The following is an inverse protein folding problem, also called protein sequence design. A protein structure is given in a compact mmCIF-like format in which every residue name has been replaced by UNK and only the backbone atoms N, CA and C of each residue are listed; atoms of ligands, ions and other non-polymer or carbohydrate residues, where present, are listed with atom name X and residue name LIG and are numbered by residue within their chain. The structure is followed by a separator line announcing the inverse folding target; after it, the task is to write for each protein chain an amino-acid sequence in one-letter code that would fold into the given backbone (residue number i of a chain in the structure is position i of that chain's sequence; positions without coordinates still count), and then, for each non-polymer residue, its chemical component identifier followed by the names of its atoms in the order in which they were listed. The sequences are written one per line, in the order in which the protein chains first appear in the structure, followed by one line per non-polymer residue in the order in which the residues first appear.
data_IF_268457039950
#
_entry.id   IF_268457039950
#
_cell.length_a   1.000
_cell.length_b   1.000
_cell.length_c   1.000
_cell.angle_alpha   90.00
_cell.angle_beta   90.00
_cell.angle_gamma   90.00
#
_symmetry.space_group_name_H-M   'P 1'
#
loop_
_entity.id
_entity.type
_entity.pdbx_description
1 polymer ?
#
# COMPACT_ATOMS: atom_id res chain seq x y z
N UNK A 1 -3.14 44.26 6.66
CA UNK A 1 -3.90 43.11 6.33
C UNK A 1 -3.03 42.25 6.20
N UNK A 2 -2.57 41.76 7.16
CA UNK A 2 -1.89 39.91 6.74
C UNK A 2 -2.86 39.04 6.33
N UNK A 3 -2.53 38.54 5.30
CA UNK A 3 -2.70 37.53 4.88
C UNK A 3 -2.50 36.47 5.34
N UNK A 4 -3.70 36.40 6.25
CA UNK A 4 -3.31 34.78 6.70
C UNK A 4 -2.70 33.34 5.91
N UNK A 5 -1.54 32.98 5.81
CA UNK A 5 -0.85 31.92 5.09
C UNK A 5 -2.27 30.45 4.82
N UNK A 6 -2.49 30.68 3.74
CA UNK A 6 -4.10 29.70 3.37
C UNK A 6 -3.85 28.27 3.85
N UNK A 7 -2.42 28.08 3.95
CA UNK A 7 -1.73 26.62 4.43
C UNK A 7 -1.45 26.31 6.30
N UNK A 8 -2.64 26.26 7.07
CA UNK A 8 -2.02 26.72 8.33
C UNK A 8 -1.67 24.88 8.57
N UNK A 9 0.13 24.73 9.12
CA UNK A 9 0.81 23.47 8.96
C UNK A 9 0.57 23.44 10.90
N UNK A 10 0.01 22.47 11.12
CA UNK A 10 0.41 22.29 12.60
C UNK A 10 1.59 20.72 12.77
N UNK A 11 2.19 21.27 13.47
CA UNK A 11 3.27 21.02 13.34
C UNK A 11 3.64 20.25 14.79
N UNK A 12 4.08 19.14 14.90
CA UNK A 12 5.30 18.84 16.41
C UNK A 12 6.40 17.88 15.96
N UNK A 13 7.42 18.45 16.64
CA UNK A 13 8.62 18.09 15.85
C UNK A 13 9.86 18.00 17.20
N UNK A 14 10.12 16.89 17.52
CA UNK A 14 10.71 16.43 18.83
C UNK A 14 12.34 15.83 18.26
N UNK A 15 12.16 16.41 17.13
CA UNK A 15 13.86 16.23 16.94
C UNK A 15 14.65 16.99 17.21
N UNK A 16 16.15 16.92 17.70
CA UNK A 16 16.68 17.78 18.10
C UNK A 16 17.47 18.52 17.02
N UNK A 17 17.91 19.93 16.96
CA UNK A 17 18.41 20.97 16.25
C UNK A 17 18.09 21.60 15.00
N UNK A 18 18.64 21.34 13.48
CA UNK A 18 18.40 21.66 12.51
C UNK A 18 17.16 20.75 11.43
N UNK A 19 17.14 19.76 12.50
CA UNK A 19 16.20 18.68 11.58
C UNK A 19 15.27 18.03 11.60
N UNK A 20 14.45 18.75 12.22
CA UNK A 20 13.05 19.18 12.51
C UNK A 20 12.51 20.12 11.90
N UNK A 21 13.23 21.30 11.43
CA UNK A 21 13.19 22.74 10.53
C UNK A 21 13.32 22.73 9.55
N UNK A 22 13.88 21.60 9.03
CA UNK A 22 14.18 21.33 7.64
C UNK A 22 13.29 20.53 7.26
N UNK A 23 12.56 19.21 7.73
CA UNK A 23 11.99 18.55 7.30
C UNK A 23 10.00 19.25 6.99
N UNK A 24 9.69 20.83 8.41
CA UNK A 24 9.05 21.10 7.97
C UNK A 24 8.91 22.45 7.44
N UNK A 25 10.11 22.62 6.70
CA UNK A 25 10.27 23.70 5.57
C UNK A 25 9.88 23.08 4.18
N UNK A 26 10.71 21.84 3.99
CA UNK A 26 10.39 20.86 2.77
C UNK A 26 8.97 20.41 2.69
N UNK A 27 7.94 20.29 4.34
CA UNK A 27 6.75 19.84 3.94
C UNK A 27 6.17 21.38 3.31
N UNK A 28 5.82 22.34 4.12
CA UNK A 28 5.48 23.51 3.77
C UNK A 28 5.81 23.58 2.54
N UNK A 29 6.99 24.27 1.97
CA UNK A 29 7.09 24.12 0.41
C UNK A 29 6.01 23.18 -0.38
N UNK A 30 6.13 21.78 -0.15
CA UNK A 30 5.08 21.02 -0.88
C UNK A 30 3.84 21.13 -0.91
N UNK A 31 3.30 21.58 0.34
CA UNK A 31 2.19 21.61 0.73
C UNK A 31 1.32 23.43 0.02
N UNK A 32 2.45 24.29 0.32
CA UNK A 32 2.01 25.67 -0.64
C UNK A 32 1.62 25.34 -2.14
N UNK A 33 2.63 24.08 -2.73
CA UNK A 33 2.14 23.52 -4.08
C UNK A 33 1.07 22.73 -4.50
N UNK A 34 0.05 22.22 -3.01
CA UNK A 34 -0.45 21.25 -3.33
C UNK A 34 -2.10 21.89 -3.57
N UNK A 35 -2.66 21.15 -4.40
CA UNK A 35 -4.25 21.18 -4.28
C UNK A 35 -5.39 20.98 -3.26
N UNK A 36 -4.75 19.88 -2.06
CA UNK A 36 -5.37 19.13 -1.68
C UNK A 36 -4.53 19.28 0.09
N UNK A 37 -4.33 18.30 0.79
CA UNK A 37 -4.29 18.33 1.93
C UNK A 37 -2.96 17.16 1.66
N UNK A 38 -1.88 16.98 3.29
CA UNK A 38 -0.75 16.15 3.19
C UNK A 38 -0.98 15.86 4.40
N UNK A 39 -0.13 15.02 4.85
CA UNK A 39 0.47 14.52 6.11
C UNK A 39 1.85 14.02 6.13
N UNK A 40 2.64 13.91 7.24
CA UNK A 40 3.88 13.14 6.83
C UNK A 40 4.07 13.02 8.87
N UNK A 41 4.50 11.70 9.23
CA UNK A 41 4.76 11.43 9.89
C UNK A 41 6.02 9.98 10.51
N UNK A 42 6.53 10.77 11.56
CA UNK A 42 7.89 9.72 11.94
C UNK A 42 7.63 9.04 13.09
N UNK A 43 8.17 7.90 13.37
CA UNK A 43 8.06 7.53 14.43
C UNK A 43 9.18 6.71 15.14
N UNK A 44 9.59 6.56 16.23
CA UNK A 44 10.76 5.47 16.59
C UNK A 44 10.78 4.75 17.84
N UNK A 45 10.83 3.77 18.25
CA UNK A 45 10.43 3.03 19.47
C UNK A 45 8.51 3.53 19.57
N UNK A 46 7.77 3.71 19.14
CA UNK A 46 6.52 3.95 19.46
C UNK A 46 6.00 5.38 19.31
N UNK A 47 7.16 6.21 19.99
CA UNK A 47 7.48 7.88 19.97
C UNK A 47 7.58 8.50 18.65
N UNK A 48 6.53 9.58 18.89
CA UNK A 48 6.38 10.38 17.26
C UNK A 48 7.65 11.30 17.58
N UNK A 49 8.74 11.23 16.28
CA UNK A 49 9.57 12.11 15.84
C UNK A 49 8.95 13.50 15.60
N UNK A 50 8.35 13.15 14.58
CA UNK A 50 7.53 14.22 13.62
C UNK A 50 6.07 14.09 13.31
N UNK A 51 5.52 14.96 13.59
CA UNK A 51 4.16 14.75 12.98
C UNK A 51 3.34 16.24 12.31
N UNK A 52 3.53 16.10 11.12
CA UNK A 52 2.90 17.62 10.14
C UNK A 52 1.66 17.09 9.11
N UNK A 53 0.73 18.21 9.42
CA UNK A 53 -0.70 17.76 8.79
C UNK A 53 -0.54 19.35 7.74
N UNK A 54 -1.13 19.05 6.71
CA UNK A 54 -1.82 20.83 6.45
C UNK A 54 -2.63 20.74 5.14
N UNK A 55 -3.43 21.66 4.68
CA UNK A 55 -4.01 21.96 3.42
C UNK A 55 -5.31 21.19 3.69
N UNK A 56 -6.06 21.25 2.87
CA UNK A 56 -7.52 20.73 2.63
C UNK A 56 -7.79 19.70 1.73
N UNK A 57 -9.23 18.96 2.75
CA UNK A 57 -9.42 17.63 2.80
C UNK A 57 -9.87 17.32 1.00
N UNK A 58 -10.71 18.43 0.47
CA UNK A 58 -11.48 18.84 -0.98
C UNK A 58 -10.09 19.04 -1.63
N UNK A 59 -10.19 18.66 -3.32
CA UNK A 59 -9.08 18.91 -4.11
C UNK A 59 -9.86 20.67 -4.55
N UNK A 60 -8.82 21.50 -4.42
CA UNK A 60 -9.38 22.58 -4.66
C UNK A 60 -8.40 22.82 -6.43
N UNK A 61 -8.97 23.95 -7.42
CA UNK A 61 -8.88 23.92 -8.81
C UNK A 61 -7.16 24.73 -8.65
N UNK A 62 -7.08 25.70 -7.40
CA UNK A 62 -5.97 26.02 -6.82
C UNK A 62 -5.49 26.29 -5.86
N UNK A 63 -3.52 26.34 -5.87
CA UNK A 63 -3.23 26.16 -4.30
C UNK A 63 -3.48 27.44 -3.75
N UNK A 64 -4.06 28.65 -4.30
CA UNK A 64 -4.60 29.69 -3.80
C UNK A 64 -6.28 29.95 -3.26
N UNK A 65 -6.58 28.59 -3.36
CA UNK A 65 -8.13 29.10 -3.48
C UNK A 65 -7.64 28.81 -2.33
N UNK A 66 -9.25 29.15 -1.33
CA UNK A 66 -9.21 28.52 -0.01
C UNK A 66 -9.41 27.61 0.51
N UNK A 67 -8.90 27.63 2.08
CA UNK A 67 -9.16 26.07 2.88
C UNK A 67 -10.56 25.75 3.51
N UNK A 68 -11.61 25.36 3.09
CA UNK A 68 -12.90 25.29 3.46
C UNK A 68 -13.15 24.00 4.34
N UNK A 69 -12.00 22.81 4.17
CA UNK A 69 -12.58 21.79 4.69
C UNK A 69 -10.58 21.79 5.48
N UNK A 70 -10.25 21.99 6.15
CA UNK A 70 -8.64 21.47 6.54
C UNK A 70 -8.42 20.44 6.79
N UNK A 71 -7.65 19.90 6.52
CA UNK A 71 -6.79 18.36 6.66
C UNK A 71 -6.36 18.69 8.01
N UNK A 72 -6.58 17.42 8.82
CA UNK A 72 -6.41 17.46 10.21
C UNK A 72 -5.28 16.09 10.02
N UNK A 73 -4.93 15.68 11.15
CA UNK A 73 -4.29 14.52 12.07
C UNK A 73 -5.25 13.36 11.75
N UNK A 74 -6.32 13.45 11.74
CA UNK A 74 -7.66 12.02 12.42
C UNK A 74 -7.98 12.38 10.68
N UNK A 75 -7.33 13.29 9.37
CA UNK A 75 -7.98 12.95 8.12
C UNK A 75 -7.59 11.85 7.49
N UNK A 76 -8.72 10.88 6.95
CA UNK A 76 -8.15 10.16 6.25
C UNK A 76 -8.15 10.14 4.95
N UNK A 77 -7.27 9.12 4.41
CA UNK A 77 -7.02 9.31 3.14
C UNK A 77 -6.74 7.40 2.21
N UNK A 78 -7.01 7.47 0.91
CA UNK A 78 -6.69 6.44 0.44
C UNK A 78 -5.00 6.30 0.18
N UNK A 79 -4.58 5.15 0.67
CA UNK A 79 -3.28 4.95 0.50
C UNK A 79 -2.81 4.38 -0.48
N UNK A 80 -3.42 3.86 -1.42
CA UNK A 80 -3.58 3.17 -2.59
C UNK A 80 -2.61 2.19 -2.28
N UNK A 81 -0.96 1.95 -2.88
CA UNK A 81 -0.10 1.24 -3.66
C UNK A 81 0.17 0.78 -1.69
N UNK A 82 0.32 1.93 -1.09
CA UNK A 82 1.04 2.10 0.46
C UNK A 82 0.40 0.79 1.17
N UNK A 83 -0.80 0.54 1.09
CA UNK A 83 -1.66 -0.86 1.66
C UNK A 83 -0.69 -2.28 1.15
N UNK A 84 0.10 -1.92 0.17
CA UNK A 84 0.93 -3.50 -0.14
C UNK A 84 1.92 -3.82 1.15
N UNK A 85 2.32 -2.36 1.73
CA UNK A 85 3.18 -2.68 3.21
C UNK A 85 2.61 -3.48 3.75
N UNK A 86 1.03 -3.04 4.00
CA UNK A 86 -0.02 -3.55 5.29
C UNK A 86 -0.25 -5.01 5.25
N UNK A 87 -0.51 -5.24 3.56
CA UNK A 87 -0.07 -6.67 3.14
C UNK A 87 0.57 -7.22 3.76
N UNK A 88 2.00 -7.07 3.42
CA UNK A 88 3.08 -7.91 3.20
C UNK A 88 3.27 -7.68 4.59
N UNK A 89 3.17 -7.01 5.63
CA UNK A 89 3.01 -7.05 7.32
C UNK A 89 2.10 -8.01 7.99
N UNK A 90 1.49 -8.13 7.43
CA UNK A 90 -0.24 -9.54 7.59
C UNK A 90 0.96 -10.89 7.53
N UNK A 91 1.85 -11.04 5.80
CA UNK A 91 2.57 -12.16 5.62
C UNK A 91 3.76 -12.06 6.55
N UNK A 92 4.21 -11.05 7.32
CA UNK A 92 5.10 -11.45 7.91
C UNK A 92 4.55 -11.71 9.41
N UNK A 93 3.60 -11.26 9.81
CA UNK A 93 3.31 -11.60 11.23
C UNK A 93 2.27 -13.26 10.79
N UNK A 94 1.97 -13.89 9.76
CA UNK A 94 1.71 -15.26 9.64
C UNK A 94 3.12 -15.90 9.40
N UNK A 95 4.24 -15.20 9.08
CA UNK A 95 5.67 -16.61 9.32
C UNK A 95 6.30 -16.12 10.46
N UNK A 96 6.01 -14.93 11.10
CA UNK A 96 6.46 -14.96 12.93
C UNK A 96 5.67 -16.13 13.98
N UNK A 97 4.39 -16.46 13.62
CA UNK A 97 3.43 -17.31 13.77
C UNK A 97 3.67 -19.19 13.55
N UNK A 98 4.49 -18.84 12.64
CA UNK A 98 5.49 -20.17 12.14
C UNK A 98 3.99 -20.57 11.10
N UNK A 99 2.93 -20.46 10.37
CA UNK A 99 1.67 -20.84 9.48
C UNK A 99 2.17 -20.64 8.28
N UNK A 100 3.18 -19.68 7.88
CA UNK A 100 3.74 -19.28 6.72
C UNK A 100 4.95 -19.34 6.31
N UNK A 101 5.43 -20.37 5.61
CA UNK A 101 6.85 -20.27 4.55
C UNK A 101 7.14 -19.23 3.45
N UNK A 102 7.53 -18.57 3.78
CA UNK A 102 7.94 -17.65 2.32
C UNK A 102 8.57 -18.60 1.08
N UNK A 103 9.39 -19.63 1.34
CA UNK A 103 9.92 -20.18 0.66
C UNK A 103 8.99 -21.25 -0.02
N UNK A 104 8.50 -21.46 0.55
CA UNK A 104 7.24 -22.96 0.66
C UNK A 104 6.43 -22.37 -0.73
N UNK A 105 6.18 -23.25 -1.63
CA UNK A 105 5.22 -23.10 -2.62
C UNK A 105 4.06 -22.72 -2.54
N UNK A 106 3.37 -21.84 -2.99
CA UNK A 106 1.87 -21.27 -3.02
C UNK A 106 0.83 -22.29 -2.78
N UNK A 107 0.96 -23.30 -3.54
CA UNK A 107 0.09 -24.86 -3.34
C UNK A 107 -0.09 -25.07 -2.20
N UNK A 108 1.21 -24.99 -1.25
CA UNK A 108 0.82 -25.78 -0.09
C UNK A 108 -0.39 -25.39 0.61
N UNK A 109 -0.41 -24.06 0.58
CA UNK A 109 -1.44 -23.49 0.97
C UNK A 109 -2.69 -23.02 -0.07
N UNK A 110 -2.86 -23.13 -1.07
CA UNK A 110 -3.95 -22.88 -2.25
C UNK A 110 -3.19 -24.64 -3.39
N UNK A 111 -4.27 -25.52 -3.09
CA UNK A 111 -3.78 -26.02 -4.15
C UNK A 111 -4.01 -26.10 -6.04
N UNK A 112 -5.07 -25.39 -5.57
CA UNK A 112 -5.54 -24.76 -6.84
C UNK A 112 -4.49 -24.52 -7.93
N UNK A 113 -3.49 -23.24 -7.21
CA UNK A 113 -3.17 -22.48 -7.71
C UNK A 113 -1.83 -23.20 -8.47
N UNK A 114 -1.96 -24.55 -7.92
CA UNK A 114 -0.40 -25.58 -8.99
C UNK A 114 -0.64 -25.18 -10.19
N UNK A 115 -2.37 -25.29 -10.76
CA UNK A 115 -2.57 -25.29 -12.42
C UNK A 115 -1.49 -24.47 -12.99
N UNK A 116 -1.57 -24.73 -14.29
CA UNK A 116 -0.58 -24.32 -15.38
C UNK A 116 0.61 -23.66 -14.85
N UNK A 117 1.14 -24.77 -14.42
CA UNK A 117 2.95 -24.94 -14.50
C UNK A 117 3.41 -24.33 -13.17
N UNK A 118 2.50 -23.42 -12.44
CA UNK A 118 2.90 -22.65 -11.12
C UNK A 118 2.89 -24.12 -9.86
N UNK A 119 3.18 -25.23 -10.15
CA UNK A 119 3.40 -25.93 -8.74
C UNK A 119 4.21 -25.51 -7.49
N UNK A 120 5.75 -25.36 -8.23
CA UNK A 120 6.55 -24.75 -7.74
C UNK A 120 6.38 -23.11 -7.44
N UNK A 121 5.59 -22.71 -7.66
CA UNK A 121 5.82 -21.32 -7.20
C UNK A 121 5.92 -20.73 -6.03
N UNK A 122 6.82 -19.74 -5.54
CA UNK A 122 7.28 -19.49 -3.26
C UNK A 122 6.18 -18.48 -3.38
N UNK A 123 5.88 -18.42 -2.07
CA UNK A 123 5.02 -17.10 -1.68
C UNK A 123 6.15 -15.95 -2.01
N UNK A 124 7.07 -16.03 -1.82
CA UNK A 124 8.27 -14.97 -2.13
C UNK A 124 8.27 -14.39 -3.42
N UNK A 125 8.04 -15.19 -4.11
CA UNK A 125 7.99 -14.74 -5.96
C UNK A 125 6.57 -14.08 -5.98
N UNK A 126 5.70 -14.41 -5.28
CA UNK A 126 4.36 -13.58 -5.09
C UNK A 126 4.33 -11.96 -4.25
N UNK A 127 5.52 -12.47 -3.19
CA UNK A 127 5.44 -10.95 -2.58
C UNK A 127 6.52 -10.35 -3.27
N UNK A 128 7.88 -10.79 -4.31
CA UNK A 128 8.69 -10.18 -4.50
C UNK A 128 8.43 -9.52 -6.03
N UNK A 129 6.92 -9.44 -6.56
CA UNK A 129 6.77 -9.52 -8.03
C UNK A 129 6.94 -10.14 -9.23
N UNK A 130 7.87 -11.40 -8.99
CA UNK A 130 8.28 -11.95 -9.67
C UNK A 130 7.45 -13.16 -10.44
N UNK A 131 6.26 -13.55 -9.91
CA UNK A 131 5.32 -14.73 -10.42
C UNK A 131 4.66 -14.32 -11.60
N UNK A 132 4.76 -13.69 -12.35
CA UNK A 132 4.13 -13.20 -13.70
C UNK A 132 2.54 -13.18 -13.71
N UNK A 133 1.72 -12.82 -12.82
CA UNK A 133 0.18 -13.03 -12.33
C UNK A 133 -0.25 -11.40 -13.03
N UNK A 134 0.28 -10.43 -13.12
CA UNK A 134 0.13 -8.83 -13.40
C UNK A 134 -0.97 -8.59 -13.95
N UNK A 135 -2.08 -9.59 -14.02
CA UNK A 135 -3.51 -8.94 -14.44
C UNK A 135 -4.61 -10.22 -14.29
N UNK A 136 -5.43 -10.04 -14.44
CA UNK A 136 -6.30 -11.40 -14.88
C UNK A 136 -6.77 -11.38 -15.92
N UNK A 137 -7.49 -12.47 -16.32
CA UNK A 137 -7.82 -13.04 -17.75
C UNK A 137 -9.00 -14.37 -18.11
N UNK A 138 -9.87 -14.06 -18.21
CA UNK A 138 -10.57 -13.36 -18.33
C UNK A 138 -11.46 -11.86 -17.24
N UNK A 139 -11.00 -10.46 -17.21
CA UNK A 139 -11.30 -9.51 -16.32
C UNK A 139 -12.69 -9.94 -15.83
N UNK A 140 -12.80 -10.26 -14.29
CA UNK A 140 -14.07 -10.19 -14.15
C UNK A 140 -14.62 -8.92 -14.02
N UNK A 141 -15.49 -8.39 -14.72
CA UNK A 141 -15.55 -6.85 -15.16
C UNK A 141 -16.50 -6.29 -14.30
N UNK A 142 -17.30 -7.22 -13.67
CA UNK A 142 -18.45 -7.03 -12.66
C UNK A 142 -17.94 -6.72 -11.16
N UNK A 143 -16.80 -6.47 -10.72
CA UNK A 143 -16.26 -6.26 -9.63
C UNK A 143 -14.83 -6.09 -8.95
N UNK A 144 -14.22 -4.92 -9.34
CA UNK A 144 -12.62 -4.68 -8.90
C UNK A 144 -12.87 -5.92 -7.16
N UNK A 145 -13.75 -6.02 -6.40
CA UNK A 145 -13.55 -6.41 -4.82
C UNK A 145 -14.34 -7.68 -4.90
N UNK A 146 -14.52 -8.46 -5.80
CA UNK A 146 -14.81 -9.86 -6.08
C UNK A 146 -13.26 -10.23 -6.24
N UNK A 147 -13.02 -10.67 -4.54
CA UNK A 147 -11.12 -11.64 -4.50
C UNK A 147 -11.85 -12.67 -4.59
N UNK A 148 -12.72 -14.00 -4.39
CA UNK A 148 -12.91 -14.89 -4.91
C UNK A 148 -13.15 -14.59 -5.90
N UNK A 149 -13.48 -13.98 -7.36
CA UNK A 149 -13.62 -14.45 -8.42
C UNK A 149 -12.14 -14.15 -8.95
N UNK A 150 -11.64 -13.29 -8.60
CA UNK A 150 -10.28 -12.43 -9.23
C UNK A 150 -9.15 -13.97 -8.62
N UNK A 151 -9.14 -14.18 -7.95
CA UNK A 151 -8.25 -15.44 -7.20
C UNK A 151 -8.55 -16.52 -7.80
N UNK A 152 -9.65 -16.84 -8.13
CA UNK A 152 -10.15 -18.51 -8.90
C UNK A 152 -9.53 -18.01 -10.50
N UNK A 153 -9.51 -17.46 -11.32
CA UNK A 153 -8.95 -17.32 -12.21
C UNK A 153 -7.55 -17.01 -11.87
N UNK A 154 -6.71 -16.42 -11.48
CA UNK A 154 -5.17 -16.09 -10.95
C UNK A 154 -4.85 -17.90 -10.95
N UNK A 155 -5.73 -18.36 -10.14
CA UNK A 155 -5.82 -19.94 -10.14
C UNK A 155 -5.20 -20.58 -11.18
N UNK A 156 -5.88 -20.62 -12.18
CA UNK A 156 -6.11 -20.99 -13.57
C UNK A 156 -4.93 -20.72 -14.40
N UNK A 157 -4.96 -19.10 -14.20
CA UNK A 157 -4.26 -18.63 -15.61
C UNK A 157 -2.34 -18.77 -15.55
N UNK A 158 -2.34 -19.51 -16.55
CA UNK A 158 -0.81 -19.02 -16.89
C UNK A 158 0.05 -17.88 -16.73
N UNK A 159 1.00 -17.42 -16.07
CA UNK A 159 2.12 -16.38 -16.21
C UNK A 159 2.51 -16.42 -17.36
N UNK A 160 2.60 -14.64 -17.12
CA UNK A 160 3.35 -14.62 -18.55
C UNK A 160 4.71 -14.51 -18.79
N UNK A 161 5.53 -15.10 -17.82
CA UNK A 161 6.86 -15.42 -18.07
C UNK A 161 6.91 -16.47 -16.87
N UNK A 162 8.27 -17.27 -16.96
CA UNK A 162 8.48 -18.18 -15.98
C UNK A 162 8.89 -17.47 -15.03
N UNK A 163 8.13 -18.15 -13.97
CA UNK A 163 7.83 -17.06 -12.28
C UNK A 163 9.47 -17.41 -11.91
N UNK A 164 10.00 -16.00 -11.55
CA UNK A 164 11.33 -15.85 -11.10
C UNK A 164 12.38 -15.81 -11.68
N UNK A 165 12.36 -15.53 -13.30
CA UNK A 165 13.04 -14.74 -14.56
C UNK A 165 12.76 -13.70 -14.56
N UNK A 166 11.83 -12.78 -14.30
CA UNK A 166 11.36 -11.27 -14.63
C UNK A 166 10.46 -10.54 -13.65
N UNK A 167 10.48 -9.27 -13.40
CA UNK A 167 9.55 -9.15 -12.39
C UNK A 167 9.05 -7.53 -12.99
N UNK A 168 7.82 -7.15 -12.45
CA UNK A 168 6.92 -6.93 -12.97
C UNK A 168 5.61 -6.19 -11.95
N UNK A 169 5.60 -5.03 -11.11
CA UNK A 169 4.53 -4.56 -11.07
C UNK A 169 3.74 -5.29 -10.80
N UNK A 170 3.05 -6.00 -9.27
CA UNK A 170 1.31 -6.20 -9.41
C UNK A 170 0.69 -5.43 -9.23
N UNK A 171 -0.17 -4.50 -9.71
CA UNK A 171 -0.61 -3.55 -9.45
C UNK A 171 -1.88 -3.87 -8.57
N UNK A 172 -2.53 -4.73 -8.50
CA UNK A 172 -3.62 -4.93 -7.67
C UNK A 172 -3.79 -6.62 -8.00
N UNK A 173 -3.06 -7.46 -8.75
CA UNK A 173 -3.43 -9.31 -8.30
C UNK A 173 -2.46 -9.13 -7.09
N UNK A 174 -1.40 -8.24 -6.73
CA UNK A 174 -0.72 -8.61 -5.16
C UNK A 174 -1.60 -8.89 -4.35
N UNK A 175 -2.73 -8.52 -3.78
CA UNK A 175 -3.44 -8.11 -2.74
C UNK A 175 -4.60 -9.79 -2.89
N UNK A 176 -4.87 -10.16 -4.31
CA UNK A 176 -5.93 -11.10 -4.15
C UNK A 176 -4.78 -12.53 -4.75
N UNK A 177 -3.69 -12.12 -4.28
CA UNK A 177 -3.02 -13.48 -4.54
C UNK A 177 -2.86 -13.86 -2.82
N UNK A 178 -2.01 -13.05 -2.43
CA UNK A 178 -1.98 -12.60 -0.59
C UNK A 178 -3.50 -12.98 0.23
N UNK A 179 -4.09 -12.35 -0.44
CA UNK A 179 -5.10 -12.67 0.25
C UNK A 179 -5.95 -13.92 0.15
N UNK A 180 -5.69 -14.69 -0.48
CA UNK A 180 -6.27 -15.92 -1.25
C UNK A 180 -5.21 -16.92 -0.24
N UNK A 181 -4.05 -16.84 0.08
CA UNK A 181 -3.27 -17.22 1.01
C UNK A 181 -3.17 -17.01 1.90
N UNK A 182 -3.88 -16.15 2.71
CA UNK A 182 -3.61 -15.67 4.32
C UNK A 182 -5.35 -15.89 4.67
N UNK A 183 -6.43 -16.50 3.36
CA UNK A 183 -7.48 -17.22 3.96
C UNK A 183 -7.71 -18.50 4.42
N UNK A 184 -6.80 -18.84 3.66
CA UNK A 184 -6.29 -20.13 3.61
C UNK A 184 -5.90 -20.94 4.54
N UNK A 185 -5.01 -19.64 5.33
CA UNK A 185 -4.22 -19.98 6.45
C UNK A 185 -4.89 -20.05 7.40
N UNK A 186 -5.90 -18.66 7.29
CA UNK A 186 -6.51 -18.30 8.63
C UNK A 186 -7.89 -18.85 9.04
N UNK A 187 -8.71 -18.98 7.98
CA UNK A 187 -10.04 -19.03 7.76
C UNK A 187 -10.50 -17.66 7.74
N UNK A 188 -10.11 -16.33 7.65
CA UNK A 188 -10.93 -14.95 7.95
C UNK A 188 -10.31 -14.42 6.78
#
# INVERSE_FOLDING_TARGET
MTTGSAHAVVAETHLPGTTGRVIREIFEQHLGNACGGMSFSVYRGGEPLVRLHGGSQERRASADDPVETPWTDETLAVMFSGTKGLVATVAAMLVDDGVLDVNAPVARYWPEFAAAGKENVTVAQVLNHTVGLIYTDPDPTDSFFDLTAHSEILARQKPVWEPGSKVAYHAVTFGYLLEAVALRITGK
#
